data_IF_861903716309
#
_entry.id   IF_861903716309
#
_cell.length_a   1.000
_cell.length_b   1.000
_cell.length_c   1.000
_cell.angle_alpha   90.00
_cell.angle_beta   90.00
_cell.angle_gamma   90.00
#
_symmetry.space_group_name_H-M   'P 1'
#
loop_
_entity.id
_entity.type
_entity.pdbx_description
1 polymer ?
#
# COMPACT_ATOMS: atom_id res chain seq x y z
N UNK A 1 32.27 -7.19 37.71
CA UNK A 1 31.67 -6.31 37.85
C UNK A 1 31.22 -5.88 36.60
N UNK A 2 29.47 -6.27 36.18
CA UNK A 2 29.42 -5.78 34.69
C UNK A 2 29.18 -4.19 34.87
N UNK A 3 30.19 -3.27 33.96
CA UNK A 3 29.74 -2.01 33.31
C UNK A 3 28.39 -1.88 33.52
N UNK A 4 27.66 -1.19 34.52
CA UNK A 4 26.07 -1.17 34.03
C UNK A 4 25.82 -0.04 32.91
N UNK A 5 24.38 -0.20 32.41
CA UNK A 5 23.99 0.91 31.37
C UNK A 5 24.54 2.40 31.43
N UNK A 6 24.97 2.94 31.43
CA UNK A 6 24.77 4.84 31.16
C UNK A 6 23.46 5.55 31.44
N UNK A 7 23.28 6.46 32.34
CA UNK A 7 21.84 7.12 31.97
C UNK A 7 21.52 7.24 30.97
N UNK A 8 22.25 7.90 29.68
CA UNK A 8 21.33 8.12 28.48
C UNK A 8 20.89 6.86 27.89
N UNK A 9 21.23 5.50 27.84
CA UNK A 9 21.31 4.31 27.22
C UNK A 9 19.90 3.62 28.07
N UNK A 10 19.51 4.40 29.43
CA UNK A 10 18.66 3.75 30.02
C UNK A 10 17.46 4.80 30.16
N UNK A 11 17.41 6.30 29.77
CA UNK A 11 16.15 6.82 29.41
C UNK A 11 15.89 6.36 28.25
N UNK A 12 16.99 6.09 26.98
CA UNK A 12 16.53 6.17 26.03
C UNK A 12 15.95 4.49 25.73
N UNK A 13 16.41 3.98 26.56
CA UNK A 13 15.74 2.33 26.01
C UNK A 13 14.06 2.15 26.69
N UNK A 14 13.70 2.98 27.84
CA UNK A 14 12.47 3.79 28.34
C UNK A 14 11.95 3.85 27.24
N UNK A 15 12.32 5.26 26.84
CA UNK A 15 11.16 6.18 25.84
C UNK A 15 11.05 5.19 24.42
N UNK A 16 11.72 4.05 23.93
CA UNK A 16 11.91 3.36 22.91
C UNK A 16 11.01 2.30 22.98
N UNK A 17 11.13 1.59 24.73
CA UNK A 17 10.62 0.78 24.84
C UNK A 17 8.90 0.92 24.72
N UNK A 18 8.68 2.16 25.78
CA UNK A 18 7.44 2.49 25.62
C UNK A 18 6.10 2.80 24.17
N UNK A 19 7.65 3.52 23.59
CA UNK A 19 7.04 4.30 22.46
C UNK A 19 7.06 3.00 21.20
N UNK A 20 7.37 2.03 21.04
CA UNK A 20 7.76 1.39 19.82
C UNK A 20 6.42 0.00 20.26
N UNK A 21 6.33 0.02 21.19
CA UNK A 21 5.78 -1.07 21.97
C UNK A 21 3.69 -0.51 21.84
N UNK A 22 3.76 0.91 21.92
CA UNK A 22 2.60 1.22 22.04
C UNK A 22 2.46 2.06 20.65
N UNK A 23 3.07 2.27 19.62
CA UNK A 23 2.60 2.05 18.30
C UNK A 23 2.34 1.34 17.51
N UNK A 24 3.13 -0.04 17.60
CA UNK A 24 2.88 -1.29 16.97
C UNK A 24 1.73 -1.68 17.50
N UNK A 25 1.10 -1.65 18.64
CA UNK A 25 -0.35 -2.11 19.67
C UNK A 25 -1.29 -1.33 19.02
N UNK A 26 -1.27 0.03 18.53
CA UNK A 26 -1.94 0.98 18.65
C UNK A 26 -2.17 0.66 16.53
N UNK A 27 -1.40 0.28 15.54
CA UNK A 27 -1.44 -0.05 14.40
C UNK A 27 -1.84 -1.39 13.83
N UNK A 28 -3.20 -1.10 13.40
CA UNK A 28 -4.20 -2.28 12.98
C UNK A 28 -3.50 -3.16 12.28
N UNK A 29 -2.49 -2.41 11.30
CA UNK A 29 -1.76 -3.43 10.31
C UNK A 29 -0.91 -4.49 10.85
N UNK A 30 -0.60 -3.90 12.09
CA UNK A 30 0.75 -4.42 12.93
C UNK A 30 0.55 -5.49 13.33
N UNK A 31 -0.75 -5.14 14.29
CA UNK A 31 -1.37 -6.29 14.87
C UNK A 31 -2.40 -7.47 13.85
N UNK A 32 -2.66 -6.84 13.15
CA UNK A 32 -3.71 -7.55 12.01
C UNK A 32 -2.97 -9.06 11.45
N UNK A 33 -1.92 -8.42 10.78
CA UNK A 33 -0.93 -9.90 10.33
C UNK A 33 -1.24 -10.89 11.19
N UNK A 34 -0.94 -10.86 12.78
CA UNK A 34 -0.85 -11.81 13.57
C UNK A 34 -2.12 -12.84 13.69
N UNK A 35 -3.36 -11.88 13.45
CA UNK A 35 -4.25 -12.46 13.23
C UNK A 35 -4.34 -13.77 11.99
N UNK A 36 -3.52 -13.80 10.87
CA UNK A 36 -3.53 -14.71 9.89
C UNK A 36 -4.55 -15.02 9.47
N UNK A 37 -4.99 -16.06 8.78
CA UNK A 37 -6.29 -16.52 8.03
C UNK A 37 -7.29 -16.14 8.48
N UNK A 38 -7.40 -16.04 9.93
CA UNK A 38 -8.91 -15.53 10.85
C UNK A 38 -8.74 -13.58 10.55
N UNK A 39 -7.85 -13.02 10.22
CA UNK A 39 -7.91 -11.40 9.22
C UNK A 39 -9.56 -11.37 8.86
N UNK A 40 -9.03 -12.12 7.40
CA UNK A 40 -9.94 -11.78 6.41
C UNK A 40 -11.49 -12.31 7.18
N UNK A 41 -11.81 -12.74 7.89
CA UNK A 41 -13.32 -13.57 8.67
C UNK A 41 -13.58 -12.39 9.80
N UNK A 42 -13.18 -11.53 9.94
CA UNK A 42 -12.98 -10.81 11.33
C UNK A 42 -14.35 -9.46 10.78
N UNK A 43 -14.90 -9.03 11.27
CA UNK A 43 -15.48 -7.73 10.65
C UNK A 43 -14.60 -6.69 11.21
N UNK A 44 -14.15 -5.70 9.97
CA UNK A 44 -13.74 -4.47 9.93
C UNK A 44 -13.45 -3.83 10.90
N UNK A 45 -14.01 -3.71 11.71
CA UNK A 45 -14.64 -2.69 13.58
C UNK A 45 -14.31 -2.75 14.16
N UNK A 46 -13.61 -4.59 14.22
CA UNK A 46 -13.12 -5.48 15.15
C UNK A 46 -11.43 -5.25 15.01
N UNK A 47 -11.20 -5.58 13.47
CA UNK A 47 -9.75 -5.46 13.35
C UNK A 47 -9.27 -4.13 13.78
N UNK A 48 -9.82 -2.94 13.10
CA UNK A 48 -9.41 -1.52 13.25
C UNK A 48 -9.89 -1.07 14.55
N UNK A 49 -10.92 -1.59 15.63
CA UNK A 49 -11.15 -1.40 17.34
C UNK A 49 -10.16 -0.31 17.79
N UNK A 50 -8.80 -1.11 18.09
CA UNK A 50 -7.66 -0.23 18.90
C UNK A 50 -7.71 1.32 18.50
N UNK A 51 -7.67 1.88 16.89
CA UNK A 51 -7.25 2.97 16.28
C UNK A 51 -8.92 3.74 16.71
N UNK A 52 -10.32 3.11 17.48
CA UNK A 52 -10.90 3.62 17.69
C UNK A 52 -10.42 3.91 18.54
N UNK A 53 -10.70 3.14 19.69
CA UNK A 53 -9.97 3.22 20.76
C UNK A 53 -9.08 4.49 21.77
N UNK A 54 -8.45 5.14 20.58
CA UNK A 54 -7.48 6.24 20.78
C UNK A 54 -8.22 7.28 20.53
N UNK A 55 -9.38 7.38 19.20
CA UNK A 55 -9.58 8.26 18.07
C UNK A 55 -10.45 9.57 19.58
N UNK A 56 -11.07 9.55 20.61
CA UNK A 56 -11.31 10.18 21.45
C UNK A 56 -10.56 11.46 21.96
N UNK A 57 -9.14 10.70 22.25
CA UNK A 57 -8.07 11.31 22.83
C UNK A 57 -7.31 12.39 21.53
N UNK A 58 -7.55 11.52 20.24
CA UNK A 58 -6.46 12.23 19.17
C UNK A 58 -7.58 12.98 18.88
N UNK A 59 -8.98 13.16 18.72
CA UNK A 59 -9.71 14.37 18.11
C UNK A 59 -9.80 15.21 19.38
N UNK A 60 -9.61 15.15 20.49
CA UNK A 60 -9.57 16.06 21.81
C UNK A 60 -8.15 17.18 21.98
N UNK A 61 -7.22 16.47 21.21
CA UNK A 61 -5.83 16.84 21.13
C UNK A 61 -5.29 17.72 20.06
N UNK A 62 -6.29 17.24 18.85
CA UNK A 62 -5.91 17.42 17.38
C UNK A 62 -7.17 18.70 17.26
N UNK A 63 -8.22 19.09 18.19
CA UNK A 63 -9.03 20.48 17.82
C UNK A 63 -8.42 21.35 19.38
N UNK A 64 -7.73 21.16 20.19
CA UNK A 64 -7.41 22.01 21.40
C UNK A 64 -6.40 22.63 21.15
N UNK A 65 -5.25 21.88 20.68
CA UNK A 65 -4.12 21.63 20.38
C UNK A 65 -3.39 22.48 19.10
N UNK A 66 -3.96 21.53 18.07
CA UNK A 66 -3.71 21.68 16.47
C UNK A 66 -4.76 22.69 16.00
N UNK A 67 -5.85 22.59 16.79
CA UNK A 67 -6.86 23.99 15.61
C UNK A 67 -7.65 22.92 14.59
N UNK A 68 -7.36 21.83 14.60
CA UNK A 68 -7.80 20.98 13.14
C UNK A 68 -8.87 19.20 13.78
N UNK A 69 -9.30 19.23 13.05
CA UNK A 69 -10.53 18.34 12.82
C UNK A 69 -9.69 16.54 12.78
N UNK A 70 -9.22 16.11 13.42
CA UNK A 70 -8.57 14.48 13.07
C UNK A 70 -9.57 13.80 13.36
N UNK A 71 -10.01 13.35 12.29
CA UNK A 71 -11.16 12.48 11.94
C UNK A 71 -10.60 10.80 10.84
N UNK A 72 -10.57 9.82 11.24
CA UNK A 72 -9.76 8.64 10.65
C UNK A 72 -10.98 8.41 9.74
N UNK A 73 -10.54 8.24 8.18
CA UNK A 73 -11.21 8.04 7.04
C UNK A 73 -10.62 6.76 6.53
N UNK A 74 -11.50 6.11 5.79
CA UNK A 74 -11.48 4.90 5.39
C UNK A 74 -11.05 5.08 3.72
N UNK A 75 -9.45 6.05 3.72
CA UNK A 75 -8.95 6.30 2.27
C UNK A 75 -7.97 4.77 1.83
N UNK A 76 -7.07 4.20 2.89
CA UNK A 76 -6.20 3.39 3.08
C UNK A 76 -4.89 3.94 2.69
N UNK A 77 -4.82 5.95 3.27
CA UNK A 77 -4.04 6.84 3.36
C UNK A 77 -3.49 5.98 5.10
N UNK A 78 -2.13 5.87 5.14
CA UNK A 78 -1.19 5.93 6.32
C UNK A 78 -1.13 7.19 6.99
N UNK A 79 -1.05 7.96 6.18
CA UNK A 79 -0.62 9.30 6.75
C UNK A 79 -1.21 10.63 6.72
N UNK A 80 -2.70 10.87 7.20
CA UNK A 80 -3.76 11.65 7.33
C UNK A 80 -3.52 12.22 8.93
N UNK A 81 -3.98 13.09 8.68
CA UNK A 81 -4.34 14.16 10.00
C UNK A 81 -3.92 13.57 11.34
N UNK A 82 -4.95 12.74 11.42
CA UNK A 82 -5.07 11.51 12.44
C UNK A 82 -4.23 10.95 12.98
N UNK A 83 -3.15 10.47 11.87
CA UNK A 83 -2.24 9.40 11.89
C UNK A 83 -0.98 10.13 12.60
N UNK A 84 -1.16 11.63 11.94
CA UNK A 84 0.12 12.66 12.85
C UNK A 84 -0.07 12.95 14.02
N UNK A 85 -1.32 13.54 14.34
CA UNK A 85 -2.19 13.48 15.85
C UNK A 85 -1.74 12.80 16.94
N UNK A 86 -1.80 11.00 16.65
CA UNK A 86 -1.92 9.88 17.02
C UNK A 86 -0.78 9.68 17.24
N UNK A 87 0.27 10.10 16.32
CA UNK A 87 1.94 10.25 16.34
C UNK A 87 2.20 10.88 17.32
N UNK A 88 1.99 12.07 17.67
CA UNK A 88 2.55 12.99 18.92
C UNK A 88 1.45 12.87 20.02
N UNK A 89 0.25 12.25 20.52
CA UNK A 89 0.03 11.55 21.16
C UNK A 89 1.10 10.36 22.24
N UNK A 90 1.28 9.51 21.41
CA UNK A 90 1.82 8.26 21.67
C UNK A 90 3.16 9.07 22.20
N UNK A 91 4.02 9.73 21.49
CA UNK A 91 5.34 10.03 21.41
C UNK A 91 5.03 11.09 23.20
N UNK A 92 4.28 11.81 23.44
CA UNK A 92 3.81 13.05 24.38
C UNK A 92 3.65 11.84 25.50
N UNK A 93 2.76 10.68 25.58
CA UNK A 93 2.62 9.81 26.58
C UNK A 93 4.12 9.02 27.10
N UNK A 94 4.73 8.48 25.58
CA UNK A 94 5.68 7.54 26.25
C UNK A 94 7.27 8.71 26.62
N UNK A 95 7.40 10.04 26.53
CA UNK A 95 7.64 10.47 26.88
C UNK A 95 7.48 10.80 28.68
N UNK A 96 5.97 11.11 29.01
CA UNK A 96 5.27 11.32 30.68
C UNK A 96 5.75 9.88 31.24
N UNK A 97 5.44 8.99 30.42
CA UNK A 97 5.84 7.76 30.67
C UNK A 97 7.04 7.18 31.39
N UNK A 98 8.18 7.45 30.06
CA UNK A 98 9.87 7.64 30.85
C UNK A 98 10.30 8.17 32.05
N UNK A 99 9.78 9.44 31.90
CA UNK A 99 10.28 10.52 33.08
C UNK A 99 9.78 9.69 34.26
N UNK A 100 8.32 9.12 34.37
CA UNK A 100 7.76 8.56 35.65
C UNK A 100 8.64 7.05 36.06
N UNK A 101 8.61 6.50 34.97
CA UNK A 101 9.70 5.54 35.12
C UNK A 101 11.38 5.36 35.82
N UNK A 102 11.81 6.78 34.92
CA UNK A 102 13.21 7.08 35.48
C UNK A 102 12.89 7.35 36.62
N UNK A 103 11.68 8.22 36.92
CA UNK A 103 11.90 8.64 38.40
C UNK A 103 11.67 7.71 40.15
N UNK A 104 10.51 6.81 39.38
CA UNK A 104 10.35 5.22 40.43
C UNK A 104 11.40 4.22 40.26
N UNK A 105 12.13 3.63 38.93
CA UNK A 105 13.25 2.96 39.09
C UNK A 105 14.55 3.87 38.95
N UNK A 106 14.61 4.12 40.03
CA UNK A 106 16.30 5.05 40.47
C UNK A 106 17.61 3.69 40.45
N UNK A 107 17.54 2.88 41.24
CA UNK A 107 17.75 1.29 42.06
C UNK A 107 18.42 0.36 40.65
N UNK A 108 17.82 0.24 39.88
CA UNK A 108 18.58 -0.61 38.64
C UNK A 108 19.32 -0.05 37.91
N UNK A 109 20.44 -0.69 37.26
CA UNK A 109 21.69 -0.22 36.52
C UNK A 109 21.66 -0.62 34.99
N UNK A 110 20.70 -1.99 34.65
CA UNK A 110 20.28 -2.28 33.39
C UNK A 110 19.10 -2.63 33.18
N UNK A 111 18.78 -3.09 32.01
CA UNK A 111 17.39 -3.48 31.87
C UNK A 111 17.53 -4.96 30.63
N UNK A 112 18.76 -5.60 30.78
CA UNK A 112 19.19 -7.05 29.23
C UNK A 112 17.62 -7.98 29.05
N UNK A 113 17.25 -8.08 30.34
CA UNK A 113 16.08 -9.47 30.13
C UNK A 113 14.80 -8.98 29.07
N UNK A 114 14.27 -7.35 29.90
CA UNK A 114 13.24 -6.46 28.85
C UNK A 114 13.85 -6.25 27.51
N UNK A 115 15.06 -5.78 27.59
CA UNK A 115 15.69 -5.71 26.18
C UNK A 115 15.58 -6.76 25.35
N UNK A 116 15.98 -7.74 25.76
CA UNK A 116 16.09 -8.78 24.69
C UNK A 116 14.30 -9.69 24.53
N UNK A 117 13.21 -9.27 25.31
CA UNK A 117 11.86 -9.28 24.93
C UNK A 117 11.25 -8.25 24.36
N UNK A 118 11.81 -6.78 24.07
CA UNK A 118 11.58 -6.28 23.58
C UNK A 118 12.05 -6.22 22.10
N UNK A 119 13.51 -6.66 21.88
CA UNK A 119 13.78 -6.61 20.48
C UNK A 119 13.07 -7.95 20.12
N UNK A 120 13.13 -8.99 20.31
CA UNK A 120 12.08 -10.10 19.79
C UNK A 120 10.87 -9.49 19.33
N UNK A 121 9.92 -8.49 20.47
CA UNK A 121 8.66 -8.22 19.85
C UNK A 121 8.57 -7.33 18.49
N UNK A 122 9.89 -6.19 18.21
CA UNK A 122 10.08 -5.45 17.45
C UNK A 122 10.59 -6.39 15.91
N UNK A 123 11.24 -7.03 16.60
CA UNK A 123 11.78 -8.17 15.07
C UNK A 123 10.65 -9.12 14.82
N UNK A 124 9.66 -9.55 15.78
CA UNK A 124 8.26 -10.07 14.97
C UNK A 124 7.43 -9.40 14.42
N UNK A 125 7.03 -8.08 14.71
CA UNK A 125 6.36 -7.05 13.97
C UNK A 125 7.02 -6.32 12.98
N UNK A 126 8.45 -5.85 12.97
CA UNK A 126 8.83 -5.95 11.37
C UNK A 126 8.73 -6.91 10.70
N UNK A 127 9.25 -8.54 10.86
CA UNK A 127 9.13 -9.41 10.05
C UNK A 127 7.95 -9.75 9.52
N UNK A 128 6.69 -9.66 10.27
CA UNK A 128 5.67 -9.69 9.78
C UNK A 128 4.91 -8.42 8.99
N UNK A 129 5.34 -7.10 9.19
CA UNK A 129 4.93 -6.37 7.85
C UNK A 129 6.03 -6.28 6.76
N UNK A 130 7.56 -7.34 6.61
CA UNK A 130 7.74 -7.86 5.27
C UNK A 130 7.33 -8.18 4.44
N UNK A 131 6.52 -9.33 5.67
CA UNK A 131 5.75 -10.75 4.46
C UNK A 131 4.72 -9.95 4.29
N UNK A 132 3.97 -9.08 4.80
CA UNK A 132 2.66 -8.63 4.65
C UNK A 132 2.72 -7.22 3.00
N UNK A 133 4.09 -6.32 3.31
CA UNK A 133 4.19 -5.91 1.77
C UNK A 133 4.80 -6.36 0.92
N UNK A 134 5.91 -7.20 1.46
CA UNK A 134 6.62 -8.13 0.54
C UNK A 134 5.97 -9.16 -0.47
N UNK A 135 4.80 -9.92 0.07
CA UNK A 135 3.92 -10.76 -0.53
C UNK A 135 2.72 -10.08 -1.26
N UNK A 136 2.18 -8.71 -1.28
CA UNK A 136 2.18 -8.20 -1.90
C UNK A 136 2.52 -6.98 -3.29
N UNK A 137 3.63 -7.35 -3.16
CA UNK A 137 4.98 -6.88 -4.32
C UNK A 137 5.30 -8.67 -5.27
N UNK A 138 5.44 -9.37 -4.30
CA UNK A 138 5.78 -10.50 -5.37
C UNK A 138 4.83 -11.56 -6.00
N UNK A 139 3.69 -11.34 -5.39
CA UNK A 139 1.94 -11.26 -6.33
C UNK A 139 1.80 -9.90 -6.57
N UNK A 140 2.21 -9.31 -7.91
CA UNK A 140 2.14 -8.02 -8.01
C UNK A 140 0.70 -7.19 -8.12
N UNK A 141 0.21 -6.57 -7.03
CA UNK A 141 -0.68 -6.10 -6.41
C UNK A 141 -0.39 -4.81 -6.06
N UNK A 142 0.55 -4.56 -5.40
CA UNK A 142 0.62 -3.11 -4.55
C UNK A 142 0.54 -2.23 -5.89
N UNK A 143 1.40 -2.71 -7.17
CA UNK A 143 1.87 -1.88 -7.97
C UNK A 143 1.51 -2.35 -9.13
N UNK A 144 -0.09 -2.38 -9.72
CA UNK A 144 -0.25 -3.56 -10.63
C UNK A 144 -0.30 -2.82 -12.16
N UNK A 145 -0.41 -3.77 -13.08
CA UNK A 145 0.14 -3.45 -14.27
C UNK A 145 -1.03 -1.83 -14.49
N UNK A 146 -0.31 -0.83 -15.21
CA UNK A 146 -1.73 -0.19 -15.72
C UNK A 146 -2.48 -0.35 -17.01
N UNK A 147 -4.02 0.16 -16.37
CA UNK A 147 -5.11 0.02 -17.17
C UNK A 147 -5.30 0.82 -18.21
N UNK A 148 -6.19 0.45 -18.81
CA UNK A 148 -6.41 0.59 -20.51
C UNK A 148 -6.68 2.01 -19.91
N UNK A 149 -7.27 2.88 -19.74
CA UNK A 149 -7.51 4.16 -19.57
C UNK A 149 -5.90 4.95 -18.91
N UNK A 150 -5.09 4.47 -18.25
CA UNK A 150 -4.17 4.89 -18.12
C UNK A 150 -2.94 4.93 -19.21
N UNK A 151 -3.33 4.19 -19.93
CA UNK A 151 -2.41 4.07 -21.09
C UNK A 151 -2.51 5.52 -22.06
N UNK A 152 -3.84 5.88 -21.54
CA UNK A 152 -4.39 7.06 -22.50
C UNK A 152 -4.15 8.39 -21.71
N UNK A 153 -3.24 8.49 -20.70
CA UNK A 153 -3.72 9.84 -20.05
C UNK A 153 -2.48 10.23 -20.07
N UNK A 154 -1.82 11.59 -20.35
CA UNK A 154 -0.93 12.75 -20.22
C UNK A 154 -0.30 12.25 -19.51
N UNK A 155 1.06 12.11 -19.75
CA UNK A 155 2.39 11.89 -18.72
C UNK A 155 1.99 13.65 -17.68
N UNK A 156 1.93 14.65 -18.03
CA UNK A 156 1.79 15.61 -17.20
C UNK A 156 0.33 15.60 -16.26
N UNK A 157 -0.50 14.60 -16.83
CA UNK A 157 -1.98 14.95 -16.03
C UNK A 157 -1.70 13.78 -14.81
N UNK A 158 -0.74 13.07 -14.67
CA UNK A 158 -0.05 12.19 -13.87
C UNK A 158 -0.10 12.84 -12.30
N UNK A 159 -0.06 12.65 -10.95
CA UNK A 159 0.15 12.45 -9.63
C UNK A 159 1.45 11.93 -9.71
N UNK A 160 2.70 12.48 -9.06
CA UNK A 160 3.65 11.77 -8.93
C UNK A 160 3.62 10.39 -8.23
N UNK A 161 3.22 10.47 -7.13
CA UNK A 161 2.63 8.99 -6.88
C UNK A 161 1.90 7.66 -8.03
N UNK A 162 0.99 8.48 -8.92
CA UNK A 162 0.30 7.66 -10.29
C UNK A 162 2.07 7.53 -11.06
N UNK A 163 2.85 8.08 -11.43
CA UNK A 163 4.20 8.05 -12.39
C UNK A 163 4.39 6.70 -11.90
N UNK A 164 4.94 6.86 -10.24
CA UNK A 164 5.85 5.82 -9.82
C UNK A 164 5.21 4.66 -9.46
N UNK A 165 4.10 4.69 -9.38
CA UNK A 165 3.29 3.48 -9.38
C UNK A 165 3.25 2.47 -10.61
N UNK A 166 2.61 3.40 -12.07
CA UNK A 166 3.23 3.00 -13.23
C UNK A 166 3.99 2.78 -13.65
N UNK A 167 5.10 3.49 -12.90
CA UNK A 167 6.57 2.77 -13.74
C UNK A 167 6.51 1.87 -12.84
N UNK A 168 6.41 1.23 -12.17
CA UNK A 168 7.02 0.07 -11.36
C UNK A 168 5.89 -1.20 -12.09
N UNK A 169 4.54 -1.26 -11.90
CA UNK A 169 3.56 -2.02 -12.73
C UNK A 169 3.87 -2.23 -13.96
N UNK A 170 4.31 -1.25 -15.03
CA UNK A 170 4.75 -1.38 -15.96
C UNK A 170 5.70 -2.56 -16.46
N UNK A 171 6.79 -2.52 -14.84
CA UNK A 171 7.67 -4.05 -14.92
C UNK A 171 7.55 -4.67 -14.18
N UNK A 172 6.65 -5.51 -14.02
CA UNK A 172 5.73 -6.74 -12.55
C UNK A 172 7.21 -7.51 -12.65
N UNK A 173 8.18 -8.01 -13.75
CA UNK A 173 9.06 -8.39 -12.52
C UNK A 173 10.23 -7.62 -11.84
N UNK A 174 10.39 -6.73 -12.08
CA UNK A 174 10.79 -5.61 -11.11
C UNK A 174 9.86 -5.57 -9.49
N UNK A 175 8.52 -5.26 -9.50
CA UNK A 175 7.79 -5.43 -8.72
C UNK A 175 8.03 -6.40 -7.72
N UNK A 176 8.05 -7.77 -8.64
CA UNK A 176 8.24 -9.28 -7.79
C UNK A 176 9.42 -9.18 -7.09
N UNK A 177 11.08 -9.09 -7.68
CA UNK A 177 12.44 -8.60 -7.35
C UNK A 177 11.94 -7.99 -6.02
N UNK A 178 11.54 -6.87 -5.86
CA UNK A 178 11.38 -5.51 -4.50
C UNK A 178 10.91 -6.78 -3.73
N UNK A 179 9.64 -7.18 -3.76
CA UNK A 179 8.25 -8.50 -3.03
C UNK A 179 9.20 -9.21 -2.99
N UNK A 180 9.94 -10.18 -3.25
CA UNK A 180 10.90 -10.86 -3.07
C UNK A 180 12.09 -10.39 -1.88
N UNK A 181 13.11 -9.45 -1.80
CA UNK A 181 13.32 -8.71 -1.01
C UNK A 181 13.34 -8.26 0.31
N UNK A 182 11.79 -7.91 0.60
CA UNK A 182 11.18 -7.46 1.64
C UNK A 182 10.65 -9.50 2.06
N UNK A 183 10.69 -10.04 1.33
CA UNK A 183 9.70 -11.87 1.89
C UNK A 183 10.83 -11.93 2.81
N UNK A 184 12.13 -11.89 1.78
CA UNK A 184 13.67 -12.39 2.27
C UNK A 184 14.25 -11.98 3.77
N UNK A 185 14.09 -10.50 4.02
CA UNK A 185 14.05 -10.24 5.05
C UNK A 185 13.12 -10.84 6.23
N UNK A 186 11.88 -10.65 5.98
CA UNK A 186 10.71 -11.52 7.15
C UNK A 186 11.67 -13.07 7.38
N UNK A 187 11.59 -13.76 6.21
CA UNK A 187 12.06 -14.94 6.97
C UNK A 187 13.21 -14.90 7.37
N UNK A 188 14.13 -13.98 7.39
CA UNK A 188 15.75 -13.97 8.07
C UNK A 188 15.35 -13.23 9.15
N UNK A 189 14.31 -12.14 9.50
CA UNK A 189 14.10 -11.89 10.61
C UNK A 189 13.54 -13.00 11.32
N UNK A 190 12.69 -14.01 11.43
CA UNK A 190 11.71 -15.02 11.95
C UNK A 190 12.61 -16.65 12.38
N UNK A 191 13.66 -16.39 11.59
CA UNK A 191 15.09 -17.24 12.14
C UNK A 191 15.90 -16.51 12.76
N UNK A 192 16.31 -17.32 14.05
CA UNK A 192 16.89 -16.19 14.90
C UNK A 192 18.11 -16.05 14.32
N UNK A 193 19.12 -17.30 14.02
CA UNK A 193 20.70 -16.85 13.49
C UNK A 193 20.46 -15.74 12.23
N UNK A 194 19.81 -16.21 11.37
CA UNK A 194 20.05 -14.77 10.03
C UNK A 194 19.32 -13.20 10.60
N UNK A 195 18.84 -13.53 11.95
CA UNK A 195 17.54 -11.62 11.96
C UNK A 195 18.46 -10.87 12.14
N UNK A 196 19.84 -10.66 12.21
CA UNK A 196 20.74 -9.36 11.85
C UNK A 196 21.11 -9.47 10.28
N UNK A 197 21.11 -9.88 9.50
CA UNK A 197 21.27 -10.03 7.79
C UNK A 197 19.37 -9.47 7.48
N UNK A 198 18.63 -10.42 8.05
CA UNK A 198 16.94 -9.79 7.74
C UNK A 198 16.55 -8.41 8.13
N UNK A 199 17.37 -7.55 9.18
CA UNK A 199 17.17 -6.57 9.52
C UNK A 199 18.07 -5.46 9.01
N UNK A 200 19.18 -5.92 8.48
CA UNK A 200 19.88 -5.02 7.21
C UNK A 200 19.35 -4.90 6.34
N UNK A 201 18.80 -6.25 5.62
CA UNK A 201 17.83 -6.20 4.34
C UNK A 201 16.77 -5.31 4.36
N UNK A 202 15.89 -5.22 5.74
CA UNK A 202 14.49 -4.57 5.74
C UNK A 202 15.28 -3.16 6.07
N UNK A 203 16.13 -2.77 6.11
CA UNK A 203 16.60 -1.24 6.75
C UNK A 203 17.07 -0.96 5.57
N UNK A 204 17.53 -1.66 4.40
CA UNK A 204 18.04 -1.10 3.05
C UNK A 204 16.73 -1.11 2.17
N UNK A 205 15.55 -1.70 2.37
CA UNK A 205 14.43 -1.68 1.65
C UNK A 205 13.36 -0.56 1.93
N UNK A 206 13.04 -0.73 3.75
CA UNK A 206 12.39 0.53 4.09
C UNK A 206 12.82 1.48 4.13
N UNK A 207 14.54 1.70 3.97
CA UNK A 207 14.86 3.43 3.43
C UNK A 207 14.95 3.69 1.92
N UNK A 208 14.72 2.54 0.99
CA UNK A 208 14.41 3.22 -0.09
C UNK A 208 12.84 3.56 -0.48
N UNK A 209 12.17 2.76 0.63
CA UNK A 209 10.61 3.31 0.42
C UNK A 209 10.43 4.23 0.99
N UNK A 210 10.91 4.99 2.40
CA UNK A 210 10.59 5.66 2.44
C UNK A 210 10.80 7.26 1.84
N UNK A 211 12.09 6.83 1.13
CA UNK A 211 12.67 7.88 0.09
C UNK A 211 11.76 8.09 -1.19
N UNK A 212 11.63 7.25 -1.81
CA UNK A 212 10.75 6.83 -2.21
C UNK A 212 9.19 7.80 -1.63
N UNK A 213 8.78 7.87 -0.80
CA UNK A 213 7.32 7.92 -0.07
C UNK A 213 7.47 9.53 -0.12
N UNK A 214 8.61 9.88 0.40
CA UNK A 214 8.60 11.48 0.60
C UNK A 214 9.02 12.42 -0.43
N UNK A 215 9.14 11.99 -1.79
CA UNK A 215 9.38 12.48 -2.85
C UNK A 215 8.45 12.18 -4.00
N UNK A 216 7.68 11.13 -4.03
CA UNK A 216 6.83 10.68 -5.07
C UNK A 216 5.29 10.93 -4.08
N UNK A 217 5.18 11.73 -3.12
CA UNK A 217 3.84 11.92 -2.13
C UNK A 217 2.82 10.93 -1.52
N UNK A 218 3.91 9.35 -1.67
CA UNK A 218 2.71 8.25 -1.10
C UNK A 218 2.52 8.02 0.15
N UNK A 219 1.52 8.70 0.31
CA UNK A 219 0.93 8.69 1.95
C UNK A 219 0.83 7.34 2.69
N UNK A 220 2.26 6.72 3.01
CA UNK A 220 2.88 6.01 3.86
C UNK A 220 4.27 6.20 4.66
N UNK A 221 4.18 7.47 4.89
CA UNK A 221 5.42 7.54 5.14
C UNK A 221 5.87 7.51 6.64
N UNK A 222 5.01 7.81 7.56
CA UNK A 222 4.22 7.35 9.04
C UNK A 222 4.90 5.55 8.76
N UNK A 223 4.35 5.19 8.43
CA UNK A 223 4.82 3.55 8.06
C UNK A 223 5.87 3.10 7.69
N UNK A 224 6.42 3.69 7.22
CA UNK A 224 7.36 2.99 6.46
C UNK A 224 8.75 3.81 6.99
N UNK A 225 8.65 4.63 7.57
CA UNK A 225 9.51 5.56 8.58
C UNK A 225 10.22 4.94 9.84
N UNK A 226 8.69 3.82 10.61
CA UNK A 226 8.79 3.31 11.43
C UNK A 226 9.77 2.13 11.55
N UNK A 227 9.11 1.46 10.33
CA UNK A 227 9.80 -0.10 9.92
C UNK A 227 11.47 0.02 9.79
N UNK A 228 11.71 1.19 9.35
CA UNK A 228 13.01 1.81 8.71
C UNK A 228 13.72 1.92 10.26
N UNK A 229 13.33 2.22 11.02
CA UNK A 229 13.66 2.70 12.11
C UNK A 229 13.47 1.60 13.71
N UNK A 230 12.72 0.78 13.52
CA UNK A 230 12.44 -0.55 13.73
C UNK A 230 13.75 -1.41 13.48
N UNK A 231 14.42 -1.38 11.76
CA UNK A 231 15.24 -2.25 11.64
C UNK A 231 16.55 -1.23 12.02
N UNK A 232 16.85 -0.37 12.50
CA UNK A 232 18.11 0.44 13.01
C UNK A 232 17.87 0.30 14.36
N UNK A 233 16.62 0.50 15.26
CA UNK A 233 16.35 -0.39 16.48
C UNK A 233 17.13 -1.80 16.90
N UNK A 234 16.90 -2.80 16.24
CA UNK A 234 17.04 -4.24 15.99
C UNK A 234 18.62 -4.28 15.87
N UNK A 235 19.31 -3.30 14.80
CA UNK A 235 21.06 -3.24 14.82
C UNK A 235 21.68 -2.47 15.68
N UNK A 236 21.19 -1.78 16.24
CA UNK A 236 21.98 -0.81 16.95
C UNK A 236 22.77 -1.96 18.58
N UNK A 237 22.63 -3.08 18.92
CA UNK A 237 23.10 -3.66 20.03
C UNK A 237 24.24 -4.37 19.11
N UNK A 238 24.39 -4.59 17.63
CA UNK A 238 25.42 -5.03 17.00
C UNK A 238 25.80 -3.73 16.56
N UNK A 239 25.69 -2.52 16.20
CA UNK A 239 26.40 -1.37 15.46
C UNK A 239 28.05 -1.80 15.45
N UNK A 240 28.69 -1.87 16.59
CA UNK A 240 30.06 -1.71 16.94
C UNK A 240 30.53 -2.94 16.22
N UNK A 241 30.07 -4.19 15.87
CA UNK A 241 30.37 -5.73 15.50
C UNK A 241 30.45 -5.26 14.04
N UNK A 242 28.99 -5.00 13.50
CA UNK A 242 28.56 -4.42 12.01
C UNK A 242 30.26 -3.38 11.66
N UNK A 243 30.12 -2.37 12.20
CA UNK A 243 31.21 -1.09 12.06
C UNK A 243 32.46 -1.61 12.04
N UNK A 244 33.12 -2.84 12.72
CA UNK A 244 34.53 -3.81 12.68
C UNK A 244 34.68 -4.33 11.68
N UNK A 245 33.24 -5.08 11.06
CA UNK A 245 33.82 -5.86 10.71
C UNK A 245 33.81 -5.01 8.88
N UNK A 246 32.44 -4.29 8.74
CA UNK A 246 32.66 -3.55 7.25
C UNK A 246 33.06 -2.58 7.05
N UNK A 247 33.46 -1.46 8.22
CA UNK A 247 33.95 -0.65 7.77
C UNK A 247 35.44 -0.53 7.76
N UNK A 248 36.11 -0.98 9.59
CA UNK A 248 37.23 -1.20 9.99
C UNK A 248 38.07 -2.06 9.93
N UNK A 249 37.79 -3.61 9.05
CA UNK A 249 38.57 -4.79 8.52
C UNK A 249 38.61 -5.62 9.73
N UNK A 250 38.22 -5.30 10.77
CA UNK A 250 38.18 -6.15 12.43
C UNK A 250 37.74 -7.36 12.20
N UNK A 251 38.02 -7.97 13.36
CA UNK A 251 37.31 -9.45 13.97
C UNK A 251 36.08 -9.07 13.97
N UNK A 252 35.12 -9.41 14.05
CA UNK A 252 33.69 -9.25 14.79
C UNK A 252 33.89 -10.49 16.66
N UNK A 253 33.50 -9.74 17.63
CA UNK A 253 33.58 -10.14 18.72
C UNK A 253 32.54 -10.99 19.09
N UNK A 254 32.45 -11.52 20.24
CA UNK A 254 30.90 -12.29 20.69
C UNK A 254 29.67 -11.38 20.89
N UNK A 255 28.40 -11.88 20.30
CA UNK A 255 27.28 -10.97 19.74
C UNK A 255 26.95 -10.30 21.68
N UNK A 256 26.40 -8.99 21.55
CA UNK A 256 26.59 -8.04 22.28
C UNK A 256 24.68 -8.00 22.59
N UNK A 257 24.34 -8.39 21.66
CA UNK A 257 22.62 -8.42 21.77
C UNK A 257 22.10 -8.76 22.68
N UNK A 258 20.91 -8.11 23.76
CA UNK A 258 19.99 -8.68 24.89
C UNK A 258 19.62 -10.29 23.91
N UNK A 259 19.73 -11.09 25.00
CA UNK A 259 18.58 -12.63 24.45
C UNK A 259 17.58 -12.60 25.18
N UNK A 260 16.28 -12.86 25.25
CA UNK A 260 15.36 -13.33 26.23
C UNK A 260 15.59 -14.67 26.25
N UNK A 261 15.96 -15.40 26.10
CA UNK A 261 16.49 -16.88 25.85
C UNK A 261 17.69 -17.37 26.30
N UNK A 262 18.37 -17.97 27.47
CA UNK A 262 19.39 -17.87 28.21
C UNK A 262 20.16 -19.75 28.21
N UNK A 263 19.01 -20.87 27.71
CA UNK A 263 19.65 -21.95 27.65
C UNK A 263 19.35 -22.39 26.54
N UNK A 264 19.64 -23.48 25.87
CA UNK A 264 19.51 -24.20 24.68
C UNK A 264 18.07 -25.03 24.84
N UNK A 265 17.90 -25.42 25.92
CA UNK A 265 16.28 -26.00 25.95
C UNK A 265 15.23 -24.72 26.13
N UNK A 266 15.66 -23.51 26.12
CA UNK A 266 14.48 -22.73 25.86
C UNK A 266 14.59 -21.78 24.39
N UNK A 267 15.84 -21.60 24.13
CA UNK A 267 15.77 -21.51 22.95
C UNK A 267 15.19 -22.47 21.56
N UNK A 268 15.37 -23.77 21.84
CA UNK A 268 15.18 -24.44 20.61
C UNK A 268 13.65 -24.31 20.31
N UNK A 269 12.67 -24.56 21.47
CA UNK A 269 11.31 -24.75 21.22
C UNK A 269 10.81 -22.91 21.11
N UNK A 270 11.46 -21.42 21.56
CA UNK A 270 11.39 -19.99 20.91
C UNK A 270 11.88 -20.18 19.66
N UNK A 271 12.75 -20.78 19.27
CA UNK A 271 13.05 -20.69 17.29
C UNK A 271 12.48 -21.74 16.95
N UNK A 272 11.60 -22.12 16.97
CA UNK A 272 10.26 -23.05 16.29
C UNK A 272 8.85 -22.32 16.24
N UNK A 273 8.79 -21.87 17.69
CA UNK A 273 7.53 -20.88 17.74
C UNK A 273 7.69 -20.16 16.74
N UNK A 274 8.83 -19.06 16.49
CA UNK A 274 9.05 -18.04 15.74
C UNK A 274 9.24 -18.51 14.22
N UNK A 275 9.55 -19.65 14.26
CA UNK A 275 9.71 -20.49 12.32
C UNK A 275 7.75 -20.19 12.35
N UNK A 276 7.24 -21.18 13.52
CA UNK A 276 5.37 -21.54 12.90
C UNK A 276 4.96 -20.42 12.51
N UNK A 277 5.18 -18.92 13.94
CA UNK A 277 4.84 -18.10 13.90
C UNK A 277 4.88 -17.17 12.21
N UNK A 278 6.17 -17.48 11.66
CA UNK A 278 6.11 -16.29 10.24
C UNK A 278 5.73 -17.87 9.47
N UNK A 279 5.47 -19.22 9.50
CA UNK A 279 4.94 -19.72 8.49
C UNK A 279 3.06 -19.60 8.75
N UNK A 280 2.91 -19.25 9.77
CA UNK A 280 1.60 -18.79 9.78
C UNK A 280 1.17 -17.58 9.34
N UNK A 281 1.66 -16.31 9.39
CA UNK A 281 1.53 -15.09 8.82
C UNK A 281 1.49 -15.04 7.27
N UNK A 282 2.79 -16.40 6.36
CA UNK A 282 3.10 -15.93 5.17
C UNK A 282 1.94 -16.36 4.31
N UNK A 283 1.94 -17.78 5.26
CA UNK A 283 0.82 -19.03 4.41
C UNK A 283 -0.74 -17.94 4.63
N UNK A 284 -0.99 -17.22 5.34
CA UNK A 284 -2.59 -16.51 5.58
C UNK A 284 -1.92 -15.60 4.33
N UNK A 285 -1.01 -14.24 3.95
CA UNK A 285 -0.52 -13.24 3.29
C UNK A 285 -0.91 -14.03 1.93
N UNK A 286 -0.23 -14.79 1.70
CA UNK A 286 -0.09 -15.11 0.03
C UNK A 286 -1.38 -16.29 -0.15
N UNK A 287 -2.24 -16.61 0.76
CA UNK A 287 -3.78 -17.08 0.54
C UNK A 287 -4.70 -15.70 0.10
N UNK A 288 -4.50 -14.82 0.77
CA UNK A 288 -5.52 -13.73 0.65
C UNK A 288 -4.86 -12.73 -0.32
N UNK A 289 -3.56 -12.68 -1.12
CA UNK A 289 -2.80 -12.14 -1.95
C UNK A 289 -3.25 -12.80 -3.53
N UNK A 290 -3.61 -13.97 -3.41
CA UNK A 290 -3.88 -14.84 -4.38
C UNK A 290 -5.33 -14.46 -4.61
N UNK A 291 -5.89 -14.60 -3.33
CA UNK A 291 -7.56 -14.48 -4.05
C UNK A 291 -8.02 -12.88 -4.63
N UNK A 292 -7.12 -12.27 -4.01
CA UNK A 292 -7.33 -10.76 -4.38
C UNK A 292 -6.65 -10.64 -6.07
N UNK A 293 -5.70 -11.62 -6.51
CA UNK A 293 -5.40 -11.59 -7.95
C UNK A 293 -6.17 -11.65 -8.70
N UNK A 294 -6.79 -13.19 -8.26
CA UNK A 294 -7.94 -13.31 -9.05
C UNK A 294 -9.12 -12.93 -9.32
N UNK A 295 -9.50 -12.43 -8.60
CA UNK A 295 -10.41 -11.25 -8.31
C UNK A 295 -10.11 -9.69 -8.97
N UNK A 296 -8.83 -8.93 -8.45
CA UNK A 296 -8.96 -7.86 -9.04
C UNK A 296 -7.66 -7.58 -9.85
N UNK A 297 -6.46 -8.39 -9.74
CA UNK A 297 -5.68 -8.83 -10.18
C UNK A 297 -5.79 -9.02 -11.78
N UNK A 298 -4.60 -8.65 -12.97
CA UNK A 298 -4.41 -9.74 -14.12
C UNK A 298 -5.49 -10.77 -14.73
N UNK A 299 -5.26 -11.74 -13.49
CA UNK A 299 -6.42 -13.04 -14.01
C UNK A 299 -7.94 -12.96 -13.55
N UNK A 300 -8.26 -11.27 -13.56
CA UNK A 300 -9.87 -10.88 -13.12
C UNK A 300 -10.70 -11.71 -14.16
N UNK A 301 -11.95 -11.96 -14.25
CA UNK A 301 -12.64 -12.09 -15.66
C UNK A 301 -12.55 -10.28 -16.29
N UNK A 302 -12.49 -10.35 -17.64
CA UNK A 302 -12.81 -9.30 -18.37
C UNK A 302 -14.29 -8.73 -18.41
N UNK A 303 -14.46 -7.80 -18.24
CA UNK A 303 -15.74 -7.47 -18.23
C UNK A 303 -16.61 -7.41 -20.13
N UNK A 304 -17.40 -7.52 -20.34
CA UNK A 304 -18.35 -7.39 -21.15
C UNK A 304 -17.86 -6.39 -22.12
N UNK A 305 -17.28 -6.68 -23.33
CA UNK A 305 -16.94 -5.52 -24.09
C UNK A 305 -15.32 -4.67 -24.05
N UNK A 306 -14.95 -6.21 -22.99
CA UNK A 306 -13.32 -5.41 -22.62
C UNK A 306 -12.55 -5.09 -23.52
N UNK A 307 -11.96 -3.81 -23.09
CA UNK A 307 -10.80 -3.09 -24.37
C UNK A 307 -11.37 -1.60 -24.15
N UNK A 308 -10.19 -0.66 -25.23
CA UNK A 308 -10.10 0.48 -26.02
C UNK A 308 -11.46 0.79 -27.23
N UNK A 309 -12.20 1.74 -27.24
CA UNK A 309 -13.20 1.71 -28.17
C UNK A 309 -12.96 2.84 -28.18
N UNK A 310 -12.45 3.44 -29.92
CA UNK A 310 -12.09 4.63 -30.77
C UNK A 310 -13.79 5.39 -31.22
N UNK A 311 -14.31 5.87 -30.82
CA UNK A 311 -15.62 6.88 -31.42
C UNK A 311 -15.33 6.88 -32.94
N UNK A 312 -16.23 6.27 -33.99
CA UNK A 312 -16.06 6.61 -35.29
C UNK A 312 -17.05 7.87 -35.53
N UNK A 313 -18.39 7.43 -35.23
CA UNK A 313 -19.51 8.06 -35.19
C UNK A 313 -20.77 8.37 -34.30
N UNK A 314 -20.80 9.75 -33.90
CA UNK A 314 -21.51 10.27 -32.87
C UNK A 314 -22.71 11.10 -33.35
N UNK A 315 -24.11 11.02 -33.04
CA UNK A 315 -24.97 11.39 -33.75
C UNK A 315 -25.71 11.83 -32.24
N UNK A 316 -25.86 13.18 -31.91
CA UNK A 316 -27.02 13.87 -30.78
C UNK A 316 -28.15 14.51 -31.27
N UNK A 317 -29.50 14.27 -31.15
CA UNK A 317 -30.43 14.77 -31.01
C UNK A 317 -30.59 15.19 -33.07
N UNK A 318 -30.63 13.65 -33.69
CA UNK A 318 -30.49 13.48 -35.01
C UNK A 318 -29.57 14.00 -35.37
N UNK A 319 -28.07 14.79 -35.00
CA UNK A 319 -27.58 15.85 -35.67
C UNK A 319 -25.90 15.04 -35.57
N UNK A 320 -25.52 15.05 -36.54
CA UNK A 320 -24.00 14.34 -36.19
C UNK A 320 -22.46 15.67 -35.97
N UNK A 321 -22.43 14.92 -34.49
CA UNK A 321 -21.34 15.35 -34.10
C UNK A 321 -19.41 15.31 -34.33
N UNK A 322 -19.41 16.30 -35.26
CA UNK A 322 -17.98 16.21 -35.77
C UNK A 322 -16.73 16.05 -34.64
N UNK A 323 -16.09 15.23 -34.84
CA UNK A 323 -14.33 15.13 -33.65
C UNK A 323 -13.68 16.67 -33.57
N UNK A 324 -14.70 17.38 -33.53
CA UNK A 324 -13.96 19.32 -32.73
C UNK A 324 -13.59 18.84 -31.27
N UNK A 325 -12.41 19.68 -31.17
CA UNK A 325 -11.64 19.11 -29.46
C UNK A 325 -12.44 20.50 -28.34
N UNK A 326 -12.95 21.30 -28.96
CA UNK A 326 -13.64 22.10 -28.22
C UNK A 326 -15.51 21.20 -27.84
N UNK A 327 -15.83 20.49 -28.55
CA UNK A 327 -17.27 19.83 -28.23
C UNK A 327 -17.11 18.57 -26.97
N UNK A 328 -17.66 19.74 -26.03
CA UNK A 328 -17.37 19.08 -24.44
C UNK A 328 -18.66 17.98 -24.22
N UNK A 329 -19.56 17.43 -25.73
CA UNK A 329 -20.64 16.89 -25.56
C UNK A 329 -20.63 15.54 -26.43
N UNK A 330 -19.04 15.47 -26.86
CA UNK A 330 -18.61 14.11 -27.70
C UNK A 330 -17.63 13.38 -26.83
N UNK A 331 -17.56 12.42 -27.36
CA UNK A 331 -16.63 11.41 -26.96
C UNK A 331 -15.57 10.63 -27.97
N UNK A 332 -14.18 11.16 -27.48
CA UNK A 332 -13.37 10.55 -28.49
C UNK A 332 -13.47 8.88 -28.33
N UNK A 333 -12.93 8.57 -27.17
CA UNK A 333 -13.06 6.94 -26.52
C UNK A 333 -13.50 6.83 -25.34
N UNK A 334 -14.09 5.08 -25.74
CA UNK A 334 -14.66 4.65 -24.30
C UNK A 334 -14.20 3.50 -24.11
N UNK A 335 -13.58 2.82 -22.56
CA UNK A 335 -12.67 2.58 -21.95
C UNK A 335 -13.63 1.60 -21.29
N UNK A 336 -13.49 -0.04 -21.77
CA UNK A 336 -14.06 -1.21 -20.70
C UNK A 336 -12.94 -1.68 -20.04
N UNK A 337 -13.06 -1.40 -19.14
CA UNK A 337 -11.51 -2.00 -18.23
C UNK A 337 -11.38 -3.42 -17.26
N UNK A 338 -12.32 -2.66 -16.18
CA UNK A 338 -12.44 -2.96 -14.89
C UNK A 338 -14.16 -3.12 -14.81
N UNK A 339 -14.32 -4.50 -14.20
CA UNK A 339 -16.33 -4.90 -13.90
C UNK A 339 -16.80 -3.54 -13.43
N UNK A 340 -17.64 -3.41 -13.88
CA UNK A 340 -19.20 -2.42 -13.24
C UNK A 340 -18.40 -0.74 -13.35
N UNK A 341 -17.77 -0.65 -14.47
CA UNK A 341 -16.88 0.66 -14.83
C UNK A 341 -16.24 1.20 -15.90
N UNK A 342 -16.83 1.91 -16.59
CA UNK A 342 -16.80 2.47 -18.01
C UNK A 342 -16.16 3.81 -17.49
N UNK A 343 -15.35 4.52 -18.30
CA UNK A 343 -14.83 5.32 -18.92
C UNK A 343 -14.56 6.19 -20.15
N UNK A 344 -15.58 7.31 -20.13
CA UNK A 344 -15.25 7.64 -21.28
C UNK A 344 -14.38 8.70 -21.55
N UNK A 345 -13.27 8.76 -22.69
CA UNK A 345 -12.34 10.27 -22.85
C UNK A 345 -13.47 11.47 -23.54
N UNK A 346 -13.47 12.86 -22.87
CA UNK A 346 -14.17 13.63 -23.86
C UNK A 346 -13.15 14.63 -25.02
N UNK A 347 -13.79 15.38 -25.47
CA UNK A 347 -13.03 16.09 -26.84
C UNK A 347 -11.44 16.87 -26.12
N UNK A 348 -11.55 17.15 -25.14
CA UNK A 348 -10.29 17.61 -24.22
C UNK A 348 -9.65 17.12 -23.77
N UNK A 349 -9.36 15.61 -23.95
CA UNK A 349 -9.01 14.34 -23.49
C UNK A 349 -8.74 14.04 -22.23
N UNK A 350 -9.88 14.67 -21.55
CA UNK A 350 -10.42 14.22 -19.73
C UNK A 350 -11.02 12.77 -20.10
N UNK A 351 -10.68 12.06 -19.31
CA UNK A 351 -11.64 10.60 -18.84
C UNK A 351 -12.23 10.49 -17.83
N UNK A 352 -13.30 10.46 -17.86
CA UNK A 352 -14.66 10.51 -16.96
C UNK A 352 -15.22 9.50 -16.55
N UNK A 353 -15.08 8.85 -15.20
CA UNK A 353 -15.36 7.75 -14.75
C UNK A 353 -16.95 7.86 -14.59
N UNK A 354 -17.37 6.72 -15.39
CA UNK A 354 -19.36 6.52 -14.71
C UNK A 354 -19.26 4.47 -14.36
N UNK A 355 -19.96 4.83 -13.32
CA UNK A 355 -20.31 3.36 -13.08
C UNK A 355 -21.23 2.83 -14.17
N UNK A 356 -20.93 1.39 -14.65
CA UNK A 356 -21.24 0.77 -14.99
C UNK A 356 -22.38 -0.83 -14.72
N UNK A 357 -23.87 -0.38 -14.82
CA UNK A 357 -24.58 -1.73 -14.73
C UNK A 357 -24.70 -2.42 -16.67
N UNK A 358 -24.01 -3.75 -16.75
CA UNK A 358 -24.26 -4.34 -18.05
C UNK A 358 -25.19 -5.52 -18.12
N UNK A 359 -26.25 -5.50 -18.71
CA UNK A 359 -26.86 -6.53 -18.75
C UNK A 359 -25.94 -7.49 -20.97
N UNK A 360 -26.08 -8.12 -20.66
CA UNK A 360 -25.08 -8.65 -21.93
C UNK A 360 -26.14 -9.74 -22.63
N UNK A 361 -27.24 -10.17 -21.82
CA UNK A 361 -27.94 -10.82 -22.34
C UNK A 361 -29.57 -9.93 -23.23
N UNK A 362 -29.62 -8.78 -22.13
CA UNK A 362 -30.77 -7.65 -22.45
C UNK A 362 -30.03 -7.15 -23.59
N UNK A 363 -28.59 -6.63 -24.15
CA UNK A 363 -28.06 -6.11 -24.28
C UNK A 363 -27.96 -4.55 -23.97
N UNK A 364 -28.83 -4.08 -22.92
CA UNK A 364 -28.37 -2.42 -22.08
C UNK A 364 -26.74 -2.39 -21.57
N UNK A 365 -27.11 -1.29 -21.28
CA UNK A 365 -25.99 -0.71 -20.81
C UNK A 365 -26.83 0.68 -19.59
N UNK A 366 -26.39 1.27 -18.25
CA UNK A 366 -26.66 1.50 -17.59
C UNK A 366 -25.67 2.60 -17.00
N UNK A 367 -25.36 3.87 -17.37
CA UNK A 367 -24.70 4.63 -16.75
C UNK A 367 -25.28 5.32 -15.66
N UNK A 368 -24.51 5.62 -14.78
CA UNK A 368 -24.40 6.37 -13.55
C UNK A 368 -23.17 6.88 -13.31
N UNK A 369 -23.37 8.22 -12.62
CA UNK A 369 -21.92 9.36 -11.98
C UNK A 369 -21.27 8.40 -11.06
N UNK A 370 -20.41 7.96 -11.45
CA UNK A 370 -18.92 7.39 -10.45
C UNK A 370 -18.66 8.34 -9.85
N UNK A 371 -18.55 8.26 -8.22
CA UNK A 371 -17.55 9.07 -7.30
C UNK A 371 -16.18 8.94 -7.60
N UNK A 372 -15.56 9.87 -8.12
CA UNK A 372 -14.09 9.93 -8.03
C UNK A 372 -13.70 9.08 -7.14
N UNK A 373 -12.46 8.04 -7.09
CA UNK A 373 -11.63 7.46 -6.63
C UNK A 373 -11.56 8.77 -5.34
N UNK A 374 -11.39 8.15 -4.35
CA UNK A 374 -11.02 9.22 -3.19
C UNK A 374 -9.72 10.25 -3.05
N UNK A 375 -9.87 11.16 -4.05
CA UNK A 375 -8.56 12.35 -4.21
C UNK A 375 -8.63 13.26 -2.75
N UNK A 376 -8.57 12.79 -1.55
CA UNK A 376 -7.76 14.40 -0.61
C UNK A 376 -9.31 15.39 -0.76
N UNK A 377 -9.39 15.20 0.53
CA UNK A 377 -10.98 16.73 1.00
C UNK A 377 -12.05 15.63 0.97
N UNK A 378 -12.75 14.87 1.94
CA UNK A 378 -13.98 14.68 2.24
C UNK A 378 -14.41 15.28 2.87
N UNK A 379 -15.54 16.12 3.26
CA UNK A 379 -16.82 16.58 4.00
C UNK A 379 -17.76 16.81 3.40
N UNK A 380 -18.16 16.10 2.48
CA UNK A 380 -19.63 16.31 1.51
C UNK A 380 -19.80 14.98 1.61
N UNK A 381 -21.49 14.86 2.14
CA UNK A 381 -22.04 13.21 2.25
C UNK A 381 -21.45 12.63 0.61
N UNK A 382 -22.32 11.32 0.78
CA UNK A 382 -22.01 11.12 -0.73
C UNK A 382 -22.95 10.51 -1.30
N UNK A 383 -23.18 11.57 -2.21
CA UNK A 383 -23.89 12.11 -3.40
C UNK A 383 -24.70 10.59 -3.84
N UNK A 384 -26.07 10.44 -3.96
CA UNK A 384 -26.58 8.66 -4.70
C UNK A 384 -26.23 9.04 -6.36
N UNK A 385 -25.69 7.85 -6.57
CA UNK A 385 -25.10 7.94 -8.37
C UNK A 385 -26.22 8.37 -9.24
N UNK A 386 -26.41 9.38 -9.93
CA UNK A 386 -27.25 10.15 -10.71
C UNK A 386 -27.42 9.05 -11.80
N UNK A 387 -28.58 9.13 -12.59
CA UNK A 387 -28.27 7.99 -14.12
C UNK A 387 -27.31 9.57 -14.96
N UNK A 388 -26.77 9.08 -15.69
CA UNK A 388 -25.91 9.52 -17.14
C UNK A 388 -26.52 9.43 -18.15
N UNK A 389 -26.47 8.19 -18.36
CA UNK A 389 -27.61 7.48 -19.69
C UNK A 389 -27.64 6.38 -19.64
N UNK A 390 -28.37 5.57 -20.71
CA UNK A 390 -28.98 4.35 -20.94
C UNK A 390 -28.97 3.84 -22.06
N UNK A 391 -28.12 3.07 -22.79
CA UNK A 391 -28.02 2.23 -24.17
C UNK A 391 -28.53 0.87 -24.04
N UNK A 392 -28.92 0.51 -25.68
CA UNK A 392 -29.01 -0.60 -25.81
C UNK A 392 -27.54 -0.53 -27.05
N UNK A 393 -27.00 -1.87 -26.82
CA UNK A 393 -25.98 -2.16 -27.46
C UNK A 393 -25.88 -2.94 -28.70
N UNK A 394 -25.32 -3.12 -29.65
CA UNK A 394 -25.28 -4.20 -30.74
C UNK A 394 -23.71 -4.11 -31.40
N UNK A 395 -22.95 -5.28 -31.14
CA UNK A 395 -21.89 -5.79 -31.23
C UNK A 395 -21.87 -6.62 -32.66
N UNK A 396 -21.70 -6.44 -33.65
CA UNK A 396 -21.75 -6.76 -35.08
C UNK A 396 -20.61 -7.41 -35.87
N UNK A 397 -19.09 -6.71 -35.13
CA UNK A 397 -17.90 -8.36 -35.43
C UNK A 397 -17.39 -7.58 -33.61
N UNK A 398 -16.07 -8.52 -33.66
CA UNK A 398 -15.42 -8.31 -32.01
C UNK A 398 -15.04 -6.93 -32.31
N UNK A 399 -14.88 -6.22 -33.39
CA UNK A 399 -13.86 -4.91 -33.49
C UNK A 399 -15.16 -3.33 -33.63
N UNK A 400 -16.56 -4.20 -33.66
CA UNK A 400 -17.30 -3.07 -33.86
C UNK A 400 -18.74 -3.12 -33.00
N UNK A 401 -18.60 -1.98 -32.58
CA UNK A 401 -19.87 -1.92 -31.43
C UNK A 401 -20.61 -0.37 -32.16
N UNK A 402 -22.37 -0.47 -31.47
CA UNK A 402 -23.28 0.59 -31.73
C UNK A 402 -23.66 0.46 -30.52
N UNK A 403 -23.36 1.72 -29.97
CA UNK A 403 -24.54 2.25 -28.95
C UNK A 403 -25.84 3.01 -29.16
N UNK A 404 -27.05 3.22 -28.81
CA UNK A 404 -28.13 3.57 -29.23
C UNK A 404 -28.99 3.66 -27.73
N UNK A 405 -29.04 4.61 -27.03
CA UNK A 405 -29.82 5.45 -26.40
C UNK A 405 -29.64 6.93 -25.75
N UNK A 406 -29.82 7.35 -24.35
CA UNK A 406 -29.58 8.64 -24.63
C UNK A 406 -28.49 8.80 -22.85
N UNK A 407 -27.90 9.84 -23.69
CA UNK A 407 -26.91 11.01 -22.68
C UNK A 407 -26.95 11.58 -22.38
N UNK A 408 -27.13 12.19 -20.79
CA UNK A 408 -27.49 13.52 -20.61
C UNK A 408 -28.60 14.17 -20.94
N UNK A 409 -29.57 12.92 -20.75
CA UNK A 409 -31.05 13.55 -21.24
C UNK A 409 -31.25 13.70 -23.02
N UNK A 410 -30.38 13.63 -23.64
CA UNK A 410 -30.23 13.76 -24.95
C UNK A 410 -30.36 12.47 -26.17
N UNK A 411 -31.22 12.43 -27.08
CA UNK A 411 -30.83 10.57 -27.54
C UNK A 411 -29.66 11.14 -28.37
N UNK A 412 -28.47 10.21 -28.51
CA UNK A 412 -27.58 9.75 -28.74
C UNK A 412 -27.31 8.55 -29.98
N UNK A 413 -26.47 8.06 -30.97
CA UNK A 413 -26.12 7.00 -31.36
C UNK A 413 -24.54 7.27 -31.67
N UNK A 414 -23.67 5.85 -31.06
CA UNK A 414 -22.64 6.37 -31.35
C UNK A 414 -21.91 4.90 -31.89
N UNK A 415 -21.25 4.83 -33.22
CA UNK A 415 -20.60 3.92 -33.33
C UNK A 415 -18.75 3.40 -33.16
N UNK A 416 -18.43 3.15 -32.88
CA UNK A 416 -17.10 2.70 -31.64
C UNK A 416 -16.70 1.30 -32.68
N UNK A 417 -15.05 1.77 -32.76
CA UNK A 417 -14.44 0.78 -33.31
C UNK A 417 -13.08 0.08 -32.44
N UNK A 418 -12.96 -0.84 -32.22
CA UNK A 418 -11.66 -1.75 -31.23
C UNK A 418 -10.57 -1.41 -31.22
N UNK A 419 -9.97 -0.39 -30.72
CA UNK A 419 -8.73 0.07 -30.78
C UNK A 419 -7.67 -1.22 -30.03
N UNK A 420 -6.45 -1.55 -30.51
CA UNK A 420 -5.58 -2.36 -30.72
C UNK A 420 -4.72 -2.07 -29.48
N UNK A 421 -4.82 -2.07 -28.04
CA UNK A 421 -4.02 -1.58 -26.87
C UNK A 421 -2.78 -1.73 -26.59
N UNK A 422 -2.27 -3.26 -27.70
CA UNK A 422 -0.95 -3.56 -27.83
C UNK A 422 0.21 -2.94 -28.32
N UNK A 423 -0.43 -2.15 -29.53
CA UNK A 423 0.43 -0.77 -30.22
C UNK A 423 0.49 0.25 -29.31
N UNK A 424 0.09 -0.15 -28.19
CA UNK A 424 1.08 0.87 -27.25
C UNK A 424 2.44 0.73 -27.18
N UNK A 425 3.55 1.36 -27.11
CA UNK A 425 4.93 0.83 -27.12
C UNK A 425 5.27 0.37 -25.44
N UNK A 426 4.78 0.89 -24.30
CA UNK A 426 4.49 0.47 -22.58
C UNK A 426 3.93 -0.74 -22.94
N UNK A 427 3.26 -1.68 -23.64
CA UNK A 427 3.15 -2.81 -23.44
C UNK A 427 3.58 -3.89 -24.09
N UNK A 428 4.63 -3.58 -25.26
CA UNK A 428 6.19 -3.98 -25.33
C UNK A 428 6.89 -4.50 -24.12
N UNK A 429 6.52 -5.86 -24.01
CA UNK A 429 7.34 -6.66 -23.16
C UNK A 429 8.72 -7.70 -23.20
N UNK A 430 8.64 -7.12 -24.74
CA UNK A 430 9.82 -7.84 -25.29
C UNK A 430 11.76 -7.35 -24.33
N UNK A 431 12.55 -8.72 -23.41
CA UNK A 431 13.47 -7.93 -22.97
C UNK A 431 14.45 -8.00 -24.35
N UNK A 432 15.00 -7.03 -24.46
CA UNK A 432 16.22 -6.80 -25.76
C UNK A 432 17.49 -6.64 -25.27
N UNK A 433 18.93 -7.72 -24.99
CA UNK A 433 20.19 -7.01 -24.99
C UNK A 433 21.16 -6.14 -26.00
N UNK A 434 20.06 -6.24 -27.09
CA UNK A 434 20.60 -5.35 -28.32
C UNK A 434 19.52 -4.03 -28.18
N UNK A 435 20.00 -2.93 -28.06
CA UNK A 435 19.60 -1.42 -28.46
C UNK A 435 20.11 -1.06 -29.73
N UNK A 436 19.79 -0.46 -30.52
CA UNK A 436 20.62 0.39 -31.56
C UNK A 436 20.27 1.98 -31.30
N UNK A 437 19.33 2.28 -30.39
CA UNK A 437 18.68 3.35 -30.52
C UNK A 437 18.31 3.75 -28.87
N UNK A 438 18.83 5.00 -27.85
CA UNK A 438 18.78 4.89 -26.86
C UNK A 438 17.30 5.16 -26.54
N UNK A 439 16.36 5.05 -27.30
CA UNK A 439 14.78 5.65 -27.09
C UNK A 439 14.64 6.28 -26.02
N UNK A 440 14.63 7.84 -26.51
CA UNK A 440 13.90 8.78 -25.38
C UNK A 440 13.39 9.51 -25.95
#
# INVERSE_FOLDING_TARGET
MGVGWNPLTRIAFRLCFIYFVLWCLSNSQITGVFLGWFEARLPRDVVAGQEWLLTPAVKWLGHNVFGVDAILLDTGSGDQTYHWVLLFCLLGFAAAATAVWTALDRRRTEYRRLAGWFLLFIRVCLGGQMFYYGVGKMIPLQMPEPGLATLLQPYGDMTRMSVLWNQVGAAPNYEILLGTAEVLAGLMLFIPRTAVLGAMLALIDMAMVFVLDLNFDVPVRIGSGHLMLMSLLLLAPEAKRLAAVLVLDRPSGPPTAPRPFHTPRSRRPAAITQLALGIWIIFAQVHDDWGYWNKYGPNRPEPPLYGIWTVREFTRDGQDLPPLLTNENRWQRVVFDTPGLMQYQRMDGTLVPARLEIDPQAHRLLLRTAEAPATMHRTQPRRQPESVGAFTFQQSAADRLRLDGEFNGHPVTVTLERFDENTFPLRDREFRWVHEYAGF
#
